data_IF_373882004635
#
_entry.id   IF_373882004635
#
_cell.length_a   1.000
_cell.length_b   1.000
_cell.length_c   1.000
_cell.angle_alpha   90.00
_cell.angle_beta   90.00
_cell.angle_gamma   90.00
#
_symmetry.space_group_name_H-M   'P 1'
#
loop_
_entity.id
_entity.type
_entity.pdbx_description
1 polymer ?
#
# COMPACT_ATOMS: atom_id res chain seq x y z
N UNK A 1 15.25 -3.20 13.96
CA UNK A 1 16.27 -4.01 14.44
C UNK A 1 16.86 -4.13 13.14
N UNK A 2 17.77 -4.15 12.78
CA UNK A 2 18.79 -4.44 11.93
C UNK A 2 19.35 -5.74 12.04
N UNK A 3 19.45 -6.26 10.69
CA UNK A 3 19.93 -7.27 10.85
C UNK A 3 21.56 -7.35 11.41
N UNK A 4 21.79 -8.27 12.16
CA UNK A 4 23.52 -7.81 12.88
C UNK A 4 24.39 -8.28 11.91
N UNK A 5 25.39 -7.21 11.42
CA UNK A 5 26.24 -7.92 9.51
C UNK A 5 26.98 -9.23 10.15
N UNK A 6 27.15 -9.87 11.01
CA UNK A 6 27.53 -11.09 11.44
C UNK A 6 26.44 -11.94 10.45
N UNK A 7 25.32 -11.99 10.83
CA UNK A 7 24.33 -13.06 10.01
C UNK A 7 24.22 -12.94 8.55
N UNK A 8 24.70 -11.99 8.00
CA UNK A 8 24.81 -11.37 6.39
C UNK A 8 25.80 -12.66 5.99
N UNK A 9 26.99 -12.16 6.79
CA UNK A 9 28.10 -13.31 6.09
C UNK A 9 27.76 -14.60 6.62
N UNK A 10 27.08 -15.18 7.22
CA UNK A 10 26.73 -16.60 7.05
C UNK A 10 25.78 -17.74 6.03
N UNK A 11 24.92 -16.61 5.52
CA UNK A 11 24.38 -16.66 4.76
C UNK A 11 24.68 -17.19 3.47
N UNK A 12 25.75 -16.66 2.95
CA UNK A 12 26.55 -16.72 1.74
C UNK A 12 27.18 -18.44 1.44
N UNK A 13 26.99 -19.12 2.69
CA UNK A 13 27.55 -20.51 2.47
C UNK A 13 26.84 -21.60 2.55
N UNK A 14 25.15 -21.93 2.67
CA UNK A 14 24.68 -22.87 2.33
C UNK A 14 23.22 -23.15 1.42
N UNK A 15 23.54 -22.08 0.31
CA UNK A 15 22.08 -22.37 -0.37
C UNK A 15 22.76 -23.18 -1.72
N UNK A 16 22.54 -24.45 -1.49
CA UNK A 16 21.71 -25.57 -2.83
C UNK A 16 20.91 -24.45 -3.59
N UNK A 17 21.59 -23.56 -4.48
CA UNK A 17 20.87 -23.24 -5.67
C UNK A 17 19.34 -22.77 -5.36
N UNK A 18 19.08 -21.17 -4.94
CA UNK A 18 17.64 -20.82 -4.81
C UNK A 18 17.05 -21.27 -6.39
N UNK A 19 17.90 -21.48 -7.44
CA UNK A 19 17.19 -21.90 -7.98
C UNK A 19 16.33 -23.34 -8.38
N UNK A 20 16.51 -24.33 -7.16
CA UNK A 20 15.61 -25.61 -7.15
C UNK A 20 14.29 -25.00 -5.98
N UNK A 21 14.59 -23.95 -5.50
CA UNK A 21 13.57 -23.20 -4.24
C UNK A 21 12.09 -22.73 -4.74
N UNK A 22 11.23 -23.41 -4.49
CA UNK A 22 9.53 -23.21 -4.92
C UNK A 22 8.85 -22.41 -4.11
N UNK A 23 8.39 -21.23 -3.95
CA UNK A 23 7.48 -20.42 -3.29
C UNK A 23 6.21 -20.72 -4.35
N UNK A 24 5.09 -20.56 -3.11
CA UNK A 24 4.20 -20.05 -3.37
C UNK A 24 3.63 -18.82 -2.57
N UNK A 25 2.82 -17.66 -3.61
CA UNK A 25 2.40 -16.41 -2.80
C UNK A 25 0.43 -16.67 -3.19
N UNK A 26 -0.10 -16.73 -1.86
CA UNK A 26 -1.27 -16.95 -2.07
C UNK A 26 -2.68 -14.96 -1.67
N UNK A 27 -2.66 -14.67 -2.79
CA UNK A 27 -3.74 -13.96 -2.60
C UNK A 27 -4.94 -14.06 -3.17
N UNK A 28 -5.90 -14.17 -2.35
CA UNK A 28 -7.37 -14.31 -2.74
C UNK A 28 -8.05 -13.15 -3.54
N UNK A 29 -7.57 -11.76 -3.22
CA UNK A 29 -7.80 -10.71 -3.41
C UNK A 29 -7.55 -9.65 -4.59
N UNK A 30 -8.07 -9.50 -5.73
CA UNK A 30 -7.54 -8.47 -6.62
C UNK A 30 -6.84 -7.16 -6.38
N UNK A 31 -7.94 -6.50 -5.21
CA UNK A 31 -7.07 -5.19 -4.92
C UNK A 31 -6.39 -4.61 -5.08
N UNK A 32 -5.32 -5.33 -4.16
CA UNK A 32 -3.62 -5.04 -3.96
C UNK A 32 -3.01 -5.43 -5.61
N UNK A 33 -3.40 -6.15 -6.43
CA UNK A 33 -2.54 -6.49 -7.63
C UNK A 33 -1.75 -5.69 -8.82
N UNK A 34 -2.17 -4.61 -8.35
CA UNK A 34 -1.82 -3.91 -9.76
C UNK A 34 -0.13 -3.33 -9.32
N UNK A 35 0.54 -3.09 -8.08
CA UNK A 35 1.55 -2.73 -7.39
C UNK A 35 2.40 -4.06 -7.10
N UNK A 36 2.54 -5.49 -7.53
CA UNK A 36 3.00 -6.63 -7.19
C UNK A 36 3.78 -6.94 -8.59
N UNK A 37 3.88 -6.27 -9.86
CA UNK A 37 4.37 -6.99 -10.90
C UNK A 37 5.93 -6.41 -10.43
N UNK A 38 6.37 -5.38 -10.27
CA UNK A 38 7.58 -4.71 -9.86
C UNK A 38 8.40 -5.55 -8.96
N UNK A 39 7.66 -5.85 -8.00
CA UNK A 39 8.38 -7.09 -6.57
C UNK A 39 8.30 -8.14 -7.35
N UNK A 40 7.50 -8.84 -7.93
CA UNK A 40 7.51 -10.47 -8.16
C UNK A 40 8.43 -10.56 -9.67
N UNK A 41 8.98 -9.20 -10.57
CA UNK A 41 9.69 -9.55 -11.15
C UNK A 41 11.60 -9.26 -10.58
N UNK A 42 11.46 -8.79 -9.52
CA UNK A 42 12.64 -8.89 -8.64
C UNK A 42 12.66 -9.92 -7.74
N UNK A 43 11.42 -10.52 -7.57
CA UNK A 43 11.76 -11.50 -6.74
C UNK A 43 12.03 -13.21 -7.49
N UNK A 44 11.40 -13.07 -8.73
CA UNK A 44 11.59 -14.02 -9.91
C UNK A 44 13.26 -13.97 -10.39
N UNK A 45 13.83 -12.81 -10.49
CA UNK A 45 15.88 -13.06 -10.48
C UNK A 45 16.31 -13.82 -8.96
N UNK A 46 15.58 -13.83 -8.03
CA UNK A 46 16.17 -14.70 -7.05
C UNK A 46 16.02 -15.72 -6.49
N UNK A 47 14.24 -15.91 -7.19
CA UNK A 47 13.98 -17.33 -6.60
C UNK A 47 12.88 -17.66 -8.32
N UNK A 48 13.49 -18.14 -9.01
CA UNK A 48 13.18 -18.42 -10.41
C UNK A 48 11.73 -19.45 -9.82
N UNK A 49 11.63 -20.09 -9.28
CA UNK A 49 10.39 -21.07 -9.27
C UNK A 49 9.46 -19.93 -8.41
N UNK A 50 8.83 -19.09 -8.62
CA UNK A 50 7.91 -18.41 -7.97
C UNK A 50 6.76 -18.44 -8.58
N UNK A 51 5.25 -18.73 -7.59
CA UNK A 51 4.32 -18.64 -8.29
C UNK A 51 3.30 -17.62 -7.30
N UNK A 52 2.98 -16.91 -8.35
CA UNK A 52 2.04 -16.08 -8.03
C UNK A 52 0.03 -15.90 -8.13
N UNK A 53 -0.29 -16.78 -6.86
CA UNK A 53 -2.06 -17.43 -7.02
C UNK A 53 -2.77 -16.39 -6.48
N UNK A 54 -3.71 -15.84 -7.59
CA UNK A 54 -4.94 -14.88 -7.63
C UNK A 54 -6.09 -15.62 -7.66
N UNK A 55 -7.11 -15.10 -7.15
CA UNK A 55 -8.64 -15.20 -7.51
C UNK A 55 -9.01 -14.76 -8.78
N UNK A 56 -8.55 -13.78 -9.00
CA UNK A 56 -9.13 -12.78 -9.65
C UNK A 56 -7.97 -12.01 -10.56
N UNK A 57 -7.77 -11.45 -11.80
CA UNK A 57 -7.23 -10.33 -12.23
C UNK A 57 -7.45 -9.03 -11.66
N UNK A 58 -6.66 -8.20 -11.58
CA UNK A 58 -7.21 -6.63 -11.31
C UNK A 58 -7.06 -6.06 -12.62
N UNK A 59 -8.07 -4.92 -12.38
CA UNK A 59 -8.22 -3.99 -13.62
C UNK A 59 -6.74 -3.89 -14.35
N UNK A 60 -6.98 -3.77 -15.67
CA UNK A 60 -5.69 -3.24 -16.68
C UNK A 60 -4.77 -4.17 -16.05
N UNK A 61 -4.92 -5.66 -16.03
CA UNK A 61 -3.79 -6.31 -16.11
C UNK A 61 -3.42 -6.79 -17.12
N UNK A 62 -2.31 -6.48 -17.28
CA UNK A 62 -1.08 -6.71 -18.68
C UNK A 62 -0.21 -7.48 -18.49
N UNK A 63 -0.51 -8.71 -19.59
CA UNK A 63 0.44 -9.76 -19.45
C UNK A 63 1.39 -9.99 -19.81
N UNK A 64 1.98 -9.04 -20.88
CA UNK A 64 3.27 -8.51 -21.46
C UNK A 64 4.28 -7.88 -20.13
N UNK A 65 3.68 -7.40 -19.31
CA UNK A 65 4.02 -6.20 -18.22
C UNK A 65 5.55 -7.39 -17.15
N UNK A 66 6.21 -7.22 -16.84
CA UNK A 66 7.51 -7.97 -16.32
C UNK A 66 6.51 -7.96 -15.04
N UNK A 67 6.76 -9.61 -14.59
CA UNK A 67 6.39 -10.19 -13.21
C UNK A 67 5.19 -10.66 -13.33
N UNK A 68 4.56 -10.30 -13.91
CA UNK A 68 3.12 -10.84 -14.37
C UNK A 68 3.06 -12.60 -14.83
N UNK A 69 4.33 -13.23 -15.42
CA UNK A 69 4.62 -14.15 -16.03
C UNK A 69 4.49 -15.23 -14.31
N UNK A 70 4.46 -14.99 -13.69
CA UNK A 70 4.39 -15.86 -12.26
C UNK A 70 3.57 -15.85 -11.57
N UNK A 71 1.99 -14.92 -12.54
CA UNK A 71 0.73 -14.83 -11.59
C UNK A 71 -0.45 -16.17 -12.47
N UNK A 72 -0.97 -16.82 -11.45
CA UNK A 72 -1.81 -17.69 -12.02
C UNK A 72 -3.39 -17.55 -11.33
N UNK A 73 -4.29 -17.73 -12.06
CA UNK A 73 -5.40 -17.55 -11.30
C UNK A 73 -6.06 -18.64 -11.21
N UNK A 74 -6.94 -18.73 -9.85
CA UNK A 74 -7.01 -20.11 -9.38
C UNK A 74 -9.00 -19.77 -8.71
N UNK A 75 -9.64 -20.22 -9.64
CA UNK A 75 -10.69 -20.45 -9.83
C UNK A 75 -11.80 -18.66 -9.55
N UNK A 76 -12.54 -18.35 -8.85
CA UNK A 76 -13.00 -16.79 -8.58
C UNK A 76 -13.28 -16.65 -7.30
N UNK A 77 -12.67 -15.33 -7.40
CA UNK A 77 -13.46 -14.79 -5.88
C UNK A 77 -14.01 -13.47 -5.83
N UNK A 78 -14.84 -13.16 -4.92
CA UNK A 78 -15.81 -12.21 -4.31
C UNK A 78 -15.85 -11.97 -2.99
N UNK A 79 -15.73 -10.32 -3.03
CA UNK A 79 -15.91 -10.15 -1.76
C UNK A 79 -17.40 -9.81 -1.23
N UNK A 80 -17.70 -10.63 -0.38
CA UNK A 80 -19.11 -10.13 0.41
C UNK A 80 -19.22 -9.44 1.29
N UNK A 81 -19.83 -8.10 0.88
CA UNK A 81 -20.30 -7.00 2.12
C UNK A 81 -20.96 -7.59 2.98
N UNK A 82 -20.56 -7.78 4.47
CA UNK A 82 -21.57 -8.12 5.34
C UNK A 82 -22.45 -6.66 6.32
N UNK A 83 -21.46 -5.45 6.31
CA UNK A 83 -21.68 -4.32 6.82
C UNK A 83 -21.23 -3.26 5.62
N UNK A 84 -22.01 -2.38 5.19
CA UNK A 84 -21.52 -1.13 4.57
C UNK A 84 -20.93 -0.22 5.26
N UNK A 85 -19.61 0.35 4.98
CA UNK A 85 -18.91 1.20 5.94
C UNK A 85 -18.88 2.67 5.18
N UNK A 86 -19.46 4.09 5.70
CA UNK A 86 -19.30 5.12 4.46
C UNK A 86 -17.74 5.67 4.29
N UNK A 87 -17.67 5.79 5.66
CA UNK A 87 -16.20 6.93 5.76
C UNK A 87 -15.10 5.58 5.72
N UNK A 88 -15.11 4.24 5.85
CA UNK A 88 -14.03 3.15 5.70
C UNK A 88 -13.85 2.15 5.16
N UNK A 89 -13.25 0.95 5.58
CA UNK A 89 -13.62 -0.36 4.28
C UNK A 89 -15.00 -0.75 4.70
N UNK A 90 -15.57 -1.05 3.56
CA UNK A 90 -16.80 -2.11 4.24
C UNK A 90 -16.04 -3.57 4.85
N UNK A 91 -16.78 -3.98 5.79
CA UNK A 91 -16.64 -5.28 6.78
C UNK A 91 -17.17 -6.48 5.58
N UNK A 92 -16.38 -7.29 5.51
CA UNK A 92 -16.81 -8.30 5.13
C UNK A 92 -15.64 -9.87 5.05
N UNK A 93 -16.34 -10.95 3.93
CA UNK A 93 -15.17 -11.80 3.68
C UNK A 93 -15.06 -12.03 2.18
N UNK A 94 -13.88 -12.46 2.06
CA UNK A 94 -13.40 -13.34 0.68
C UNK A 94 -14.00 -14.22 0.60
N UNK A 95 -14.74 -14.82 -0.50
CA UNK A 95 -15.53 -15.96 -0.80
C UNK A 95 -14.45 -16.04 -1.73
N UNK A 96 -13.63 -17.56 -1.46
CA UNK A 96 -12.81 -18.01 -2.61
C UNK A 96 -12.45 -19.67 -2.93
N UNK A 97 -12.44 -20.13 -3.69
CA UNK A 97 -12.49 -21.87 -4.03
C UNK A 97 -11.54 -22.53 -2.81
N UNK A 98 -11.48 -23.33 -2.39
CA UNK A 98 -11.17 -24.03 -1.55
C UNK A 98 -9.76 -25.02 -2.92
N UNK A 99 -10.13 -24.86 -3.71
CA UNK A 99 -9.76 -25.85 -5.12
C UNK A 99 -7.87 -25.64 -4.87
N UNK A 100 -7.52 -24.25 -4.36
CA UNK A 100 -6.16 -23.64 -4.81
C UNK A 100 -5.27 -24.93 -3.94
N UNK A 101 -5.58 -25.97 -3.53
CA UNK A 101 -4.98 -27.24 -3.14
C UNK A 101 -4.59 -28.25 -4.03
N UNK A 102 -5.33 -28.26 -4.94
CA UNK A 102 -4.63 -28.72 -6.23
C UNK A 102 -3.51 -27.93 -6.80
N UNK A 103 -3.47 -27.00 -7.30
CA UNK A 103 -2.43 -26.44 -8.17
C UNK A 103 -0.95 -26.62 -6.90
N UNK A 104 -1.83 -26.36 -5.65
CA UNK A 104 -0.04 -26.23 -4.53
C UNK A 104 0.60 -27.48 -4.49
N UNK A 105 -0.34 -28.36 -4.15
CA UNK A 105 -0.12 -30.40 -4.55
C UNK A 105 0.96 -30.66 -5.50
N UNK A 106 0.32 -30.16 -6.51
CA UNK A 106 0.89 -30.12 -7.95
C UNK A 106 2.67 -29.41 -8.39
N UNK A 107 2.49 -27.96 -7.54
CA UNK A 107 3.73 -27.21 -7.66
C UNK A 107 4.76 -27.50 -6.75
N UNK A 108 4.41 -28.03 -5.53
CA UNK A 108 5.24 -28.15 -4.53
C UNK A 108 5.75 -27.39 -3.75
N UNK A 109 5.27 -26.48 -3.21
CA UNK A 109 6.14 -25.60 -3.10
C UNK A 109 6.75 -25.76 -1.52
N UNK A 110 8.09 -25.59 -1.50
CA UNK A 110 8.74 -25.39 -0.41
C UNK A 110 7.99 -24.18 1.02
N UNK A 111 8.05 -23.01 0.61
CA UNK A 111 7.36 -21.94 1.34
C UNK A 111 6.03 -21.51 0.77
N UNK A 112 5.14 -21.18 2.00
CA UNK A 112 3.52 -20.21 1.52
C UNK A 112 4.10 -18.92 1.67
N UNK A 113 3.29 -18.11 0.99
CA UNK A 113 3.01 -16.65 1.86
C UNK A 113 2.09 -16.66 1.02
N UNK A 114 1.09 -16.30 2.60
CA UNK A 114 -0.73 -17.07 2.49
C UNK A 114 -1.29 -15.33 3.21
N UNK A 115 -1.54 -14.25 1.83
CA UNK A 115 -1.77 -13.09 2.13
C UNK A 115 -3.55 -12.84 2.94
N UNK A 116 -3.08 -12.50 4.40
CA UNK A 116 -4.33 -12.12 5.56
C UNK A 116 -4.74 -13.52 5.86
N UNK A 117 -6.19 -13.64 6.56
CA UNK A 117 -6.90 -14.93 7.53
C UNK A 117 -7.94 -15.51 6.23
N UNK A 118 -7.33 -15.75 5.16
CA UNK A 118 -8.40 -16.11 4.23
C UNK A 118 -8.43 -17.62 4.26
N UNK A 119 -9.94 -18.07 3.29
CA UNK A 119 -9.71 -19.85 3.26
C UNK A 119 -8.84 -20.39 2.43
N UNK A 120 -8.20 -19.81 1.71
CA UNK A 120 -6.53 -20.24 0.81
C UNK A 120 -6.13 -20.36 2.34
N UNK A 121 -5.53 -19.26 3.00
CA UNK A 121 -4.69 -19.46 3.77
C UNK A 121 -4.80 -20.93 4.55
N UNK A 122 -6.32 -21.03 5.00
CA UNK A 122 -6.94 -22.00 5.86
C UNK A 122 -6.76 -23.54 5.38
N UNK A 123 -6.39 -23.51 3.93
CA UNK A 123 -6.64 -24.66 3.09
C UNK A 123 -4.75 -24.79 3.23
N UNK A 124 -4.15 -23.98 3.43
CA UNK A 124 -2.59 -24.49 3.67
C UNK A 124 -2.62 -24.56 4.60
N UNK A 125 -3.36 -24.16 6.03
CA UNK A 125 -2.42 -24.83 7.18
C UNK A 125 -3.39 -26.10 7.14
N UNK A 126 -4.37 -26.38 6.85
CA UNK A 126 -4.95 -27.91 7.22
C UNK A 126 -4.03 -28.87 6.17
N UNK A 127 -3.27 -28.33 4.94
CA UNK A 127 -2.79 -29.31 4.35
C UNK A 127 -1.36 -29.35 4.40
N UNK A 128 -0.82 -28.56 4.93
CA UNK A 128 0.36 -28.06 5.59
C UNK A 128 1.25 -29.40 5.54
N UNK A 129 0.96 -30.77 6.70
CA UNK A 129 1.20 -31.50 6.70
C UNK A 129 1.57 -32.56 6.03
N UNK A 130 0.96 -32.99 4.84
CA UNK A 130 0.82 -33.64 3.39
C UNK A 130 1.76 -33.04 3.02
N UNK A 131 1.50 -31.42 2.75
CA UNK A 131 2.76 -30.61 1.90
C UNK A 131 4.00 -30.29 2.16
N UNK A 132 4.38 -30.61 3.58
CA UNK A 132 5.18 -30.21 4.14
C UNK A 132 5.64 -28.72 3.92
N UNK A 133 5.49 -27.84 3.83
CA UNK A 133 5.67 -26.69 2.92
C UNK A 133 5.74 -26.04 4.96
N UNK A 134 6.36 -24.88 4.42
CA UNK A 134 6.27 -23.55 5.52
C UNK A 134 5.36 -22.86 5.06
N UNK A 135 4.89 -21.93 6.08
CA UNK A 135 3.61 -21.09 6.39
C UNK A 135 4.33 -19.55 6.85
N UNK A 136 4.65 -18.98 5.93
CA UNK A 136 4.73 -17.94 6.29
C UNK A 136 3.23 -16.56 6.17
N UNK A 137 2.45 -16.22 7.09
CA UNK A 137 1.57 -15.30 7.09
C UNK A 137 1.54 -13.93 6.86
N UNK A 138 0.99 -13.39 5.65
CA UNK A 138 1.56 -11.75 5.13
C UNK A 138 0.43 -11.11 5.94
N UNK A 139 0.87 -9.97 6.42
CA UNK A 139 -0.51 -9.02 6.84
C UNK A 139 0.00 -7.94 6.49
N UNK A 140 -0.88 -7.58 5.11
CA UNK A 140 -0.48 -6.70 4.15
C UNK A 140 -1.29 -5.19 4.69
N UNK A 141 -2.58 -5.44 5.95
CA UNK A 141 -3.22 -4.15 5.57
C UNK A 141 -3.69 -4.13 7.45
N UNK A 142 -3.77 -3.08 8.05
CA UNK A 142 -3.89 -2.82 9.44
C UNK A 142 -4.23 -1.40 9.12
N UNK A 143 -6.25 -1.52 9.44
CA UNK A 143 -7.01 -0.07 9.75
C UNK A 143 -8.05 -1.11 10.51
N UNK A 144 -8.88 0.33 11.21
CA UNK A 144 -9.98 -0.37 12.49
C UNK A 144 -11.01 -1.39 11.78
N UNK A 145 -11.61 -1.01 10.71
CA UNK A 145 -12.13 -2.21 9.93
C UNK A 145 -12.06 -3.03 9.25
N UNK A 146 -10.50 -3.32 8.98
CA UNK A 146 -10.04 -4.56 8.32
C UNK A 146 -9.17 -5.25 9.53
N UNK A 147 -9.13 -4.66 10.34
CA UNK A 147 -8.56 -5.54 11.78
C UNK A 147 -9.96 -6.65 12.91
N UNK A 148 -10.37 -5.68 13.09
CA UNK A 148 -12.00 -6.60 13.29
C UNK A 148 -11.58 -6.78 14.68
N UNK A 149 -11.22 -5.56 15.72
CA UNK A 149 -10.33 -5.90 16.67
C UNK A 149 -11.26 -6.27 17.57
N UNK A 150 -13.15 -5.49 17.94
CA UNK A 150 -14.05 -5.85 18.48
C UNK A 150 -14.59 -6.99 18.17
N UNK A 151 -14.29 -7.50 17.42
CA UNK A 151 -14.99 -9.43 16.59
C UNK A 151 -14.26 -10.35 17.67
N UNK A 152 -14.74 -10.68 18.85
CA UNK A 152 -14.35 -11.77 19.25
C UNK A 152 -13.58 -13.16 18.69
N UNK A 153 -14.75 -13.42 17.63
CA UNK A 153 -14.91 -14.60 17.52
C UNK A 153 -13.77 -14.57 16.08
N UNK A 154 -14.04 -13.61 15.42
CA UNK A 154 -12.99 -13.73 14.14
C UNK A 154 -11.10 -13.40 15.19
N UNK A 155 -11.31 -12.27 15.98
CA UNK A 155 -10.27 -12.20 17.27
C UNK A 155 -9.62 -13.95 16.95
N UNK A 156 -10.25 -14.08 17.69
CA UNK A 156 -9.93 -16.25 18.14
C UNK A 156 -9.99 -16.94 16.82
N UNK A 157 -10.68 -16.62 16.23
CA UNK A 157 -10.08 -17.71 14.47
C UNK A 157 -8.94 -17.11 14.07
N UNK A 158 -8.47 -16.02 14.19
CA UNK A 158 -7.31 -15.61 13.39
C UNK A 158 -6.13 -16.29 14.46
N UNK A 159 -6.28 -15.85 15.63
CA UNK A 159 -5.35 -16.16 16.46
C UNK A 159 -5.09 -17.37 16.56
N UNK A 160 -5.90 -18.15 16.45
CA UNK A 160 -5.73 -19.83 15.97
C UNK A 160 -4.66 -20.32 15.18
N UNK A 161 -5.57 -19.46 13.33
CA UNK A 161 -4.40 -19.20 12.16
C UNK A 161 -3.21 -19.23 12.55
N UNK A 162 -2.79 -18.15 13.75
CA UNK A 162 -1.47 -17.98 13.71
C UNK A 162 -0.67 -18.90 14.14
N UNK A 163 -1.04 -19.56 14.74
CA UNK A 163 -0.33 -20.70 15.54
C UNK A 163 0.48 -21.78 15.07
N UNK A 164 -0.21 -21.48 13.29
CA UNK A 164 0.37 -22.96 12.37
C UNK A 164 1.05 -21.56 11.60
N UNK A 165 1.53 -20.64 11.55
CA UNK A 165 2.16 -19.72 10.92
C UNK A 165 3.90 -20.07 11.42
N UNK A 166 4.78 -20.60 10.84
CA UNK A 166 6.29 -20.11 10.97
C UNK A 166 6.96 -18.72 11.27
N UNK A 167 5.92 -17.98 10.36
CA UNK A 167 6.65 -16.43 10.73
C UNK A 167 5.80 -15.53 10.01
N UNK A 168 5.76 -14.56 10.15
CA UNK A 168 5.01 -13.32 10.04
C UNK A 168 5.86 -12.58 8.93
N UNK A 169 5.12 -12.02 8.10
CA UNK A 169 5.39 -10.91 7.35
C UNK A 169 4.45 -9.55 7.36
N UNK A 170 4.54 -8.26 7.39
CA UNK A 170 4.17 -6.95 7.54
C UNK A 170 4.23 -5.88 6.79
N UNK A 171 3.52 -5.63 6.15
CA UNK A 171 4.10 -3.94 4.94
C UNK A 171 4.04 -2.52 6.39
N UNK A 172 3.68 -3.04 7.11
CA UNK A 172 3.87 -2.04 8.39
C UNK A 172 3.87 -1.89 10.12
N UNK A 173 4.20 -0.85 10.43
CA UNK A 173 4.48 -1.49 11.44
C UNK A 173 3.15 -1.39 13.08
N UNK A 174 1.86 -0.95 12.11
CA UNK A 174 0.80 -0.75 12.70
C UNK A 174 -0.14 -2.21 12.42
N UNK A 175 0.39 -3.21 11.29
CA UNK A 175 0.21 -4.60 10.73
C UNK A 175 1.36 -5.41 11.79
N UNK A 176 2.23 -5.13 12.34
CA UNK A 176 3.38 -5.61 13.47
C UNK A 176 2.05 -5.28 14.71
N UNK A 177 1.72 -4.33 15.03
CA UNK A 177 0.84 -4.47 16.47
C UNK A 177 -0.30 -4.80 16.77
N UNK A 178 -0.50 -4.99 15.49
CA UNK A 178 -2.17 -6.08 15.33
C UNK A 178 -1.69 -7.50 15.43
N UNK A 179 -0.35 -7.64 14.82
CA UNK A 179 0.16 -9.62 15.00
C UNK A 179 0.59 -9.44 16.46
N UNK A 180 1.07 -8.15 16.97
CA UNK A 180 1.53 -8.89 18.12
C UNK A 180 0.27 -9.00 19.35
N UNK A 181 -0.71 -7.82 19.41
CA UNK A 181 -1.64 -7.37 20.52
C UNK A 181 -2.66 -8.32 20.36
N UNK A 182 -3.13 -8.53 19.27
CA UNK A 182 -4.13 -9.45 18.45
C UNK A 182 -4.06 -10.77 18.26
N UNK A 183 -3.43 -11.05 17.58
CA UNK A 183 -3.05 -12.49 17.18
C UNK A 183 -2.03 -13.41 18.32
N UNK A 184 -1.34 -12.68 18.66
CA UNK A 184 -0.34 -12.90 20.00
C UNK A 184 0.92 -13.48 19.46
N UNK A 185 1.38 -13.25 18.42
CA UNK A 185 3.06 -13.45 17.85
C UNK A 185 3.96 -12.77 18.32
N UNK A 186 5.15 -13.72 18.41
CA UNK A 186 6.67 -13.38 19.26
C UNK A 186 6.80 -11.88 18.05
N UNK A 187 6.88 -10.66 18.50
CA UNK A 187 6.99 -9.85 17.77
C UNK A 187 8.99 -10.15 17.24
N UNK A 188 9.73 -11.27 17.82
CA UNK A 188 11.18 -11.78 17.07
C UNK A 188 10.42 -12.75 15.91
N UNK A 189 9.31 -13.22 15.61
CA UNK A 189 9.02 -13.60 14.57
C UNK A 189 7.79 -13.05 13.86
N UNK A 190 8.37 -11.65 13.52
CA UNK A 190 7.47 -10.70 12.53
C UNK A 190 8.52 -9.97 11.94
N UNK A 191 8.94 -9.66 10.51
CA UNK A 191 9.00 -8.75 10.24
C UNK A 191 8.36 -7.41 9.36
N UNK A 192 8.59 -6.71 9.61
CA UNK A 192 7.62 -5.37 9.20
C UNK A 192 8.46 -4.30 8.71
N UNK A 193 8.43 -4.50 7.44
CA UNK A 193 9.25 -3.25 6.56
C UNK A 193 8.29 -3.59 5.50
N UNK A 194 7.78 -2.11 4.56
CA UNK A 194 7.40 -1.94 3.60
C UNK A 194 8.19 -2.78 1.92
N UNK A 195 6.62 -3.17 1.96
CA UNK A 195 7.34 -4.35 0.45
C UNK A 195 6.11 -4.06 0.09
N UNK A 196 5.11 -3.46 -0.25
CA UNK A 196 4.18 -3.04 -1.52
C UNK A 196 4.57 -1.79 -1.74
N UNK A 197 5.72 -1.45 -2.52
CA UNK A 197 6.72 -0.55 -3.19
C UNK A 197 6.21 0.09 -4.56
N UNK A 198 6.15 1.17 -4.97
CA UNK A 198 5.95 1.71 -6.47
C UNK A 198 7.78 1.65 -7.42
N UNK A 199 7.95 0.95 -8.44
CA UNK A 199 8.51 1.04 -8.74
C UNK A 199 8.98 2.86 -9.29
N UNK A 200 9.87 3.64 -8.58
CA UNK A 200 10.27 5.20 -8.72
C UNK A 200 10.84 5.61 -9.62
N UNK A 201 11.64 4.22 -10.32
CA UNK A 201 12.62 4.84 -10.97
C UNK A 201 11.78 4.77 -12.58
N UNK A 202 10.76 3.84 -12.70
CA UNK A 202 10.26 3.68 -13.94
C UNK A 202 8.51 4.75 -14.02
N UNK A 203 8.50 4.93 -12.58
CA UNK A 203 7.99 5.70 -12.65
C UNK A 203 7.95 7.52 -13.66
N UNK A 204 8.90 7.66 -12.98
CA UNK A 204 9.55 9.26 -13.30
C UNK A 204 10.23 8.79 -14.88
N UNK A 205 11.02 7.78 -15.25
CA UNK A 205 11.23 7.30 -17.03
C UNK A 205 10.59 7.61 -17.92
N UNK A 206 9.26 6.71 -17.38
CA UNK A 206 7.93 6.76 -18.35
C UNK A 206 6.97 8.24 -18.24
N UNK A 207 7.76 9.41 -17.76
CA UNK A 207 7.54 10.98 -18.29
C UNK A 207 8.42 11.58 -19.24
N UNK A 208 9.35 11.17 -19.30
CA UNK A 208 10.46 11.57 -20.26
C UNK A 208 9.77 11.60 -21.86
N UNK A 209 8.89 10.46 -21.83
CA UNK A 209 8.39 9.84 -23.13
C UNK A 209 7.02 10.44 -23.36
N UNK A 210 6.10 11.07 -22.69
CA UNK A 210 4.86 11.72 -22.56
C UNK A 210 4.95 12.94 -21.96
N UNK A 211 4.09 13.83 -23.06
CA UNK A 211 4.37 14.91 -23.24
C UNK A 211 3.36 15.89 -21.64
N UNK A 212 4.36 16.62 -21.22
CA UNK A 212 3.99 16.84 -19.78
C UNK A 212 2.95 18.43 -20.43
N UNK A 213 1.43 18.10 -19.20
CA UNK A 213 0.78 18.75 -19.37
C UNK A 213 0.75 20.20 -18.40
N UNK A 214 1.12 21.31 -19.00
CA UNK A 214 1.58 22.46 -18.28
C UNK A 214 0.15 23.17 -17.77
N UNK A 215 0.37 23.50 -16.13
CA UNK A 215 -0.74 23.67 -15.04
C UNK A 215 -0.41 25.24 -15.33
N UNK A 216 -1.05 26.21 -16.06
CA UNK A 216 -1.14 27.94 -15.86
C UNK A 216 -2.06 28.00 -14.09
N UNK A 217 -1.54 27.30 -12.92
CA UNK A 217 -2.20 27.40 -11.63
C UNK A 217 -1.53 28.23 -10.56
N UNK A 218 -1.98 29.42 -9.98
CA UNK A 218 -1.22 30.08 -8.62
C UNK A 218 -1.24 28.41 -8.00
N UNK A 219 0.84 28.80 -7.21
CA UNK A 219 1.15 28.27 -6.48
C UNK A 219 1.13 28.68 -4.96
N UNK A 220 1.42 27.76 -4.05
CA UNK A 220 1.83 26.23 -3.95
C UNK A 220 0.06 25.56 -4.66
N UNK A 221 0.31 24.62 -5.78
CA UNK A 221 -0.44 23.38 -6.04
C UNK A 221 -0.24 21.83 -5.01
N UNK A 222 -1.40 21.71 -4.57
CA UNK A 222 -1.94 20.61 -4.08
C UNK A 222 -2.25 19.92 -4.24
N UNK A 223 -1.53 18.42 -4.62
CA UNK A 223 -2.11 17.60 -5.02
C UNK A 223 -3.18 16.38 -4.96
N UNK A 224 -4.34 16.22 -4.74
CA UNK A 224 -5.05 14.59 -4.73
C UNK A 224 -5.30 14.26 -5.42
N UNK A 225 -4.59 12.51 -5.13
CA UNK A 225 -5.12 11.94 -6.04
C UNK A 225 -6.06 10.35 -5.18
N UNK A 226 -7.12 10.03 -5.92
CA UNK A 226 -7.80 8.35 -5.54
C UNK A 226 -9.16 8.68 -5.61
N UNK A 227 -10.03 8.14 -5.65
CA UNK A 227 -11.17 7.33 -5.89
C UNK A 227 -12.29 8.69 -4.53
N UNK A 228 -13.06 9.20 -5.66
CA UNK A 228 -13.55 10.48 -5.38
C UNK A 228 -14.83 9.61 -4.25
N UNK A 229 -14.51 9.00 -3.24
CA UNK A 229 -15.57 8.27 -1.99
C UNK A 229 -15.75 8.94 -0.70
N UNK A 230 -16.21 8.80 0.07
CA UNK A 230 -16.29 9.09 1.56
C UNK A 230 -14.91 8.90 2.01
N UNK A 231 -14.92 7.64 1.66
CA UNK A 231 -13.53 7.12 2.90
C UNK A 231 -12.27 7.96 2.68
N UNK A 232 -12.26 8.73 1.48
CA UNK A 232 -11.00 9.36 0.73
C UNK A 232 -10.95 10.85 1.45
N UNK A 233 -11.77 10.90 2.11
CA UNK A 233 -12.07 11.94 3.05
C UNK A 233 -11.81 13.77 2.46
N UNK A 234 -12.15 13.68 0.75
CA UNK A 234 -11.92 14.81 -0.04
C UNK A 234 -13.10 15.98 0.72
N UNK A 235 -14.37 15.86 0.98
CA UNK A 235 -14.76 16.70 1.38
C UNK A 235 -14.06 17.28 2.65
N UNK A 236 -13.44 16.85 3.64
CA UNK A 236 -12.39 17.66 4.81
C UNK A 236 -11.26 18.46 4.23
N UNK A 237 -10.84 17.92 3.15
CA UNK A 237 -9.84 18.66 2.88
C UNK A 237 -10.87 20.03 1.71
N UNK A 238 -11.88 19.95 1.11
CA UNK A 238 -12.77 20.87 1.27
C UNK A 238 -13.27 21.90 2.11
N UNK A 239 -13.72 21.13 3.39
CA UNK A 239 -13.40 22.39 4.55
C UNK A 239 -12.49 23.19 4.65
N UNK A 240 -11.17 22.47 4.72
CA UNK A 240 -9.99 22.66 5.17
C UNK A 240 -9.67 23.86 4.25
N UNK A 241 -9.89 23.82 2.87
CA UNK A 241 -9.87 24.94 2.31
C UNK A 241 -10.78 26.45 2.64
N UNK A 242 -11.82 26.07 3.00
CA UNK A 242 -12.70 27.51 3.63
C UNK A 242 -12.19 27.71 4.61
N UNK A 243 -11.60 27.41 5.81
CA UNK A 243 -10.97 28.07 6.76
C UNK A 243 -10.09 28.56 5.98
N UNK A 244 -9.36 28.00 4.95
CA UNK A 244 -7.74 29.13 4.52
C UNK A 244 -8.57 30.26 4.18
N UNK A 245 -9.85 29.93 3.01
CA UNK A 245 -10.73 30.80 2.60
C UNK A 245 -11.06 32.44 3.50
N UNK A 246 -11.13 31.61 4.75
CA UNK A 246 -11.69 33.09 5.86
C UNK A 246 -10.70 33.70 6.72
N UNK A 247 -9.36 32.89 6.81
CA UNK A 247 -8.33 33.38 7.18
C UNK A 247 -7.75 34.46 6.22
N UNK A 248 -8.24 34.40 4.92
CA UNK A 248 -7.58 35.49 3.95
C UNK A 248 -6.85 34.86 2.90
N UNK A 249 -6.68 33.14 2.72
CA UNK A 249 -5.44 32.83 1.73
C UNK A 249 -6.53 32.30 0.58
N UNK A 250 -6.02 32.95 -0.71
CA UNK A 250 -6.85 32.34 -1.75
C UNK A 250 -5.72 32.19 -3.09
N UNK A 251 -4.27 32.30 -2.56
CA UNK A 251 -3.62 31.97 -4.05
C UNK A 251 -2.77 31.16 -3.78
N UNK A 252 -3.40 29.65 -3.96
CA UNK A 252 -2.92 28.41 -4.14
C UNK A 252 -3.84 27.73 -4.95
N UNK A 253 -3.81 26.56 -5.39
CA UNK A 253 -4.68 25.58 -6.19
C UNK A 253 -4.24 24.23 -5.21
N UNK A 254 -5.45 23.51 -5.29
CA UNK A 254 -5.88 22.08 -4.73
C UNK A 254 -6.02 21.42 -6.02
N UNK A 255 -5.60 20.45 -6.98
CA UNK A 255 -6.14 19.39 -8.06
C UNK A 255 -6.37 18.54 -7.43
N UNK A 256 -8.07 17.57 -7.38
CA UNK A 256 -8.50 16.53 -7.23
C UNK A 256 -8.28 15.58 -8.65
N UNK A 257 -7.28 14.84 -8.83
CA UNK A 257 -7.47 13.49 -9.68
C UNK A 257 -8.17 12.56 -9.60
N UNK A 258 -9.13 12.19 -10.09
CA UNK A 258 -10.01 10.91 -9.30
C UNK A 258 -11.48 11.14 -10.02
N UNK A 259 -12.27 10.36 -10.04
CA UNK A 259 -13.98 9.95 -10.07
C UNK A 259 -14.62 8.93 -9.46
N UNK A 260 -15.40 9.26 -9.00
CA UNK A 260 -16.63 8.10 -7.94
C UNK A 260 -17.63 8.92 -7.29
N UNK A 261 -18.67 7.88 -6.98
CA UNK A 261 -19.79 8.42 -6.53
C UNK A 261 -19.98 10.03 -5.85
N UNK A 262 -19.18 10.33 -4.79
CA UNK A 262 -18.84 11.55 -4.20
C UNK A 262 -18.67 12.84 -5.29
N UNK A 263 -18.17 12.40 -6.62
CA UNK A 263 -18.02 13.86 -6.78
C UNK A 263 -19.10 14.72 -7.64
N UNK A 264 -19.88 14.24 -7.96
CA UNK A 264 -21.11 15.63 -8.19
C UNK A 264 -21.87 16.37 -7.66
N UNK A 265 -22.05 15.63 -6.24
CA UNK A 265 -22.05 16.67 -4.58
C UNK A 265 -20.55 17.23 -3.99
N UNK A 266 -19.27 17.05 -4.06
CA UNK A 266 -18.23 17.23 -4.16
C UNK A 266 -17.94 18.80 -4.44
N UNK A 267 -18.63 18.80 -6.13
CA UNK A 267 -18.34 20.01 -6.84
C UNK A 267 -19.17 20.78 -6.72
N UNK A 268 -20.58 20.81 -6.34
CA UNK A 268 -21.77 21.09 -5.86
C UNK A 268 -21.45 22.20 -4.72
N UNK A 269 -20.54 21.38 -4.11
CA UNK A 269 -20.09 22.39 -2.38
C UNK A 269 -18.67 23.33 -2.71
N UNK A 270 -18.07 22.80 -3.72
CA UNK A 270 -17.02 23.68 -4.15
C UNK A 270 -17.77 24.91 -4.62
N UNK A 271 -18.80 25.09 -5.11
CA UNK A 271 -19.35 26.20 -5.59
C UNK A 271 -19.93 27.12 -5.04
N UNK A 272 -21.09 25.99 -4.20
CA UNK A 272 -21.55 26.31 -2.87
C UNK A 272 -20.79 27.31 -1.73
N UNK A 273 -19.30 26.87 -1.89
CA UNK A 273 -18.67 26.76 -0.36
C UNK A 273 -17.69 28.50 -1.10
N UNK A 274 -17.82 29.10 -2.30
CA UNK A 274 -16.98 29.82 -3.39
C UNK A 274 -15.89 29.45 -3.51
N UNK A 275 -15.26 28.08 -3.52
CA UNK A 275 -13.82 27.66 -3.96
C UNK A 275 -13.37 27.24 -5.04
N UNK A 276 -14.29 28.09 -6.12
CA UNK A 276 -14.52 27.30 -7.94
C UNK A 276 -12.43 27.95 -8.04
N UNK A 277 -12.47 28.80 -7.78
CA UNK A 277 -11.15 29.43 -8.01
C UNK A 277 -9.59 28.65 -7.70
N UNK A 278 -9.80 27.75 -5.93
CA UNK A 278 -8.72 27.31 -5.86
C UNK A 278 -8.99 25.91 -5.75
N UNK A 279 -10.15 25.16 -6.37
CA UNK A 279 -10.01 23.92 -6.34
C UNK A 279 -10.52 23.54 -8.06
N UNK A 280 -9.65 22.57 -8.37
CA UNK A 280 -9.32 22.27 -9.84
C UNK A 280 -10.09 20.51 -9.93
N UNK A 281 -11.07 20.24 -10.56
CA UNK A 281 -11.58 18.63 -11.31
C UNK A 281 -10.90 18.30 -11.94
N UNK A 282 -9.97 17.16 -12.46
CA UNK A 282 -9.64 16.64 -13.68
C UNK A 282 -10.22 15.63 -13.90
N UNK A 283 -11.45 14.79 -13.25
CA UNK A 283 -11.64 13.89 -13.54
C UNK A 283 -10.49 12.94 -13.41
N UNK A 284 -11.17 11.60 -13.56
CA UNK A 284 -9.78 10.26 -13.74
C UNK A 284 -9.32 10.60 -14.82
N UNK A 285 -8.20 10.35 -14.60
CA UNK A 285 -6.92 10.37 -15.50
C UNK A 285 -6.05 8.85 -15.72
N UNK A 286 -6.05 8.73 -16.60
CA UNK A 286 -4.87 7.51 -16.91
C UNK A 286 -3.73 7.69 -16.32
N UNK A 287 -2.70 6.72 -15.45
CA UNK A 287 -1.98 5.87 -15.03
C UNK A 287 -0.90 6.71 -15.45
N UNK A 288 -0.57 6.61 -16.64
CA UNK A 288 0.73 6.86 -17.64
C UNK A 288 0.51 8.63 -17.95
N UNK A 289 -0.55 9.22 -17.46
CA UNK A 289 -0.19 10.55 -17.38
C UNK A 289 -0.42 11.21 -15.95
N UNK A 290 -0.88 10.23 -15.13
CA UNK A 290 -0.47 10.92 -13.71
C UNK A 290 0.62 11.30 -13.07
N UNK A 291 1.99 10.91 -13.83
CA UNK A 291 3.11 11.49 -13.18
C UNK A 291 3.58 13.20 -13.81
N UNK A 292 2.64 13.52 -14.88
CA UNK A 292 2.65 14.94 -15.06
C UNK A 292 1.99 15.63 -14.00
N UNK A 293 1.36 15.26 -13.79
CA UNK A 293 0.56 15.67 -12.38
C UNK A 293 1.20 15.68 -11.08
N UNK A 294 1.98 14.96 -10.58
CA UNK A 294 2.95 14.94 -9.71
C UNK A 294 4.51 15.69 -9.77
N UNK A 295 4.65 15.78 -11.46
CA UNK A 295 5.25 16.64 -11.88
C UNK A 295 5.31 18.17 -11.26
N UNK A 296 4.17 18.92 -11.34
CA UNK A 296 3.68 20.27 -11.85
C UNK A 296 2.77 20.36 -10.29
N UNK A 297 2.70 19.50 -9.57
CA UNK A 297 2.26 20.11 -8.23
C UNK A 297 3.26 20.13 -7.00
N UNK A 298 3.13 21.30 -6.24
CA UNK A 298 4.56 21.20 -5.09
C UNK A 298 4.20 20.61 -3.72
N UNK A 299 3.24 20.13 -3.66
CA UNK A 299 2.51 19.15 -2.20
C UNK A 299 1.86 18.55 -2.62
N UNK A 300 1.88 16.98 -2.53
CA UNK A 300 0.56 15.71 -2.09
C UNK A 300 -0.04 16.32 -0.64
N UNK A 301 -1.17 16.16 -0.71
CA UNK A 301 -2.26 15.94 0.64
C UNK A 301 -3.56 14.35 -0.09
N UNK A 302 -2.70 13.81 1.59
CA UNK A 302 -3.78 12.68 1.54
C UNK A 302 -4.79 12.28 2.56
N UNK A 303 -5.69 13.11 2.44
CA UNK A 303 -6.49 13.48 3.53
C UNK A 303 -7.90 12.23 3.73
N UNK A 304 -7.03 10.95 3.39
CA UNK A 304 -7.90 9.74 3.59
C UNK A 304 -8.64 9.57 5.29
N UNK A 305 -9.77 8.86 5.09
CA UNK A 305 -10.59 8.49 6.94
C UNK A 305 -9.79 7.26 7.30
N UNK A 306 -9.93 6.41 6.13
CA UNK A 306 -8.86 5.15 6.45
C UNK A 306 -8.49 4.82 5.10
N UNK A 307 -7.06 4.14 5.32
CA UNK A 307 -6.58 3.30 4.40
C UNK A 307 -5.64 2.83 4.85
N UNK A 308 -5.56 1.48 4.58
CA UNK A 308 -4.61 0.25 5.02
C UNK A 308 -3.26 0.83 4.59
N UNK A 309 -2.74 1.29 3.52
CA UNK A 309 -1.55 1.80 3.24
C UNK A 309 -1.54 3.46 2.54
N UNK A 310 -1.79 3.32 1.11
CA UNK A 310 -1.90 4.09 0.45
C UNK A 310 -0.84 4.55 -0.68
N UNK A 311 -0.46 3.60 -1.32
CA UNK A 311 0.95 3.82 -2.52
C UNK A 311 0.81 4.66 -3.14
N UNK A 312 -0.29 5.80 -3.24
CA UNK A 312 -0.19 7.00 -3.76
C UNK A 312 0.79 7.94 -3.01
N UNK A 313 1.14 7.82 -2.03
CA UNK A 313 2.16 8.76 -0.98
C UNK A 313 3.59 8.08 -1.48
N UNK A 314 3.80 6.89 -1.89
CA UNK A 314 5.22 6.51 -2.07
C UNK A 314 5.10 7.22 -3.71
N UNK A 315 4.20 7.18 -4.19
CA UNK A 315 4.22 7.82 -5.65
C UNK A 315 4.73 8.83 -5.01
N UNK A 316 4.14 10.20 -4.74
CA UNK A 316 4.48 11.72 -4.50
C UNK A 316 5.69 11.55 -4.10
N UNK A 317 6.38 10.78 -2.99
CA UNK A 317 7.84 11.05 -2.80
C UNK A 317 8.71 10.62 -3.29
N UNK A 318 8.31 9.87 -4.39
CA UNK A 318 9.39 9.43 -5.85
C UNK A 318 9.84 10.46 -6.07
N UNK A 319 8.35 11.44 -6.47
CA UNK A 319 8.15 12.39 -7.42
C UNK A 319 9.00 13.79 -6.91
N UNK A 320 9.58 13.83 -5.68
CA UNK A 320 10.07 14.52 -4.46
C UNK A 320 8.91 16.11 -3.98
N UNK A 321 7.78 14.93 -3.61
CA UNK A 321 6.67 16.05 -2.78
C UNK A 321 7.04 16.02 -1.61
N UNK A 322 6.74 17.33 -0.83
CA UNK A 322 6.52 17.22 0.62
C UNK A 322 5.03 16.45 0.74
N UNK A 323 4.66 15.93 1.64
CA UNK A 323 3.38 14.82 1.91
C UNK A 323 2.53 15.42 2.70
N UNK A 324 1.48 15.59 2.87
CA UNK A 324 0.58 16.08 4.00
C UNK A 324 -0.57 14.79 3.94
N UNK A 325 -0.41 14.15 5.28
CA UNK A 325 -1.11 13.04 5.40
C UNK A 325 -1.70 12.66 6.23
N UNK A 326 -2.81 11.95 6.59
CA UNK A 326 -3.95 11.49 7.18
C UNK A 326 -2.84 10.73 7.90
N UNK A 327 -3.56 10.86 9.56
CA UNK A 327 -2.89 9.41 10.33
C UNK A 327 -3.72 8.35 10.40
N UNK A 328 -4.53 8.10 9.48
CA UNK A 328 -5.32 6.90 9.25
C UNK A 328 -4.70 6.24 7.91
N UNK A 329 -4.05 6.77 7.25
CA UNK A 329 -3.02 5.94 6.19
C UNK A 329 -2.36 5.17 6.58
N UNK A 330 -1.67 3.61 6.31
CA UNK A 330 -0.77 3.36 6.88
C UNK A 330 0.87 3.63 6.31
N UNK A 331 0.75 4.95 4.82
CA UNK A 331 1.96 5.11 4.88
C UNK A 331 2.22 5.99 5.73
N UNK A 332 1.02 6.89 6.52
CA UNK A 332 1.86 7.53 7.15
C UNK A 332 3.39 7.88 8.20
N UNK A 333 3.54 5.89 8.57
CA UNK A 333 4.78 5.97 8.94
C UNK A 333 6.15 6.79 8.17
N UNK A 334 5.76 6.38 6.86
CA UNK A 334 6.71 7.47 5.82
C UNK A 334 6.96 8.40 5.99
N UNK A 335 6.53 9.50 6.51
CA UNK A 335 6.27 10.90 6.82
C UNK A 335 6.82 10.93 8.06
N UNK A 336 8.05 11.53 7.95
CA UNK A 336 8.89 12.79 9.15
C UNK A 336 8.13 14.18 9.76
N UNK A 337 7.70 13.91 10.51
CA UNK A 337 7.01 15.67 10.85
C UNK A 337 7.89 16.26 10.70
N UNK A 338 7.76 17.50 9.74
CA UNK A 338 8.84 18.47 9.36
C UNK A 338 9.64 18.61 8.43
N UNK A 339 9.84 17.18 8.24
CA UNK A 339 11.19 17.40 7.47
C UNK A 339 10.97 16.98 5.80
N UNK A 340 9.81 15.78 5.90
CA UNK A 340 9.23 15.48 4.14
C UNK A 340 7.93 16.06 4.16
N UNK A 341 7.33 15.99 5.48
CA UNK A 341 5.61 17.11 5.25
C UNK A 341 4.74 16.01 6.60
N UNK A 342 3.90 16.71 6.69
CA UNK A 342 3.13 16.77 7.84
C UNK A 342 2.05 15.63 8.10
N UNK A 343 1.67 15.03 9.65
CA UNK A 343 0.60 14.39 9.32
C UNK A 343 -0.77 14.86 10.44
N UNK A 344 -1.83 14.84 9.74
CA UNK A 344 -2.85 15.36 10.49
C UNK A 344 -3.87 14.47 10.79
N UNK A 345 -4.61 14.58 11.85
CA UNK A 345 -6.59 13.83 11.91
C UNK A 345 -7.63 14.62 10.71
N UNK A 346 -6.99 13.78 9.88
CA UNK A 346 -8.71 14.01 8.39
C UNK A 346 -9.74 14.90 9.29
N UNK A 347 -10.14 13.93 10.45
CA UNK A 347 -11.50 14.78 11.35
C UNK A 347 -11.55 16.32 11.88
N UNK A 348 -10.54 16.48 11.50
CA UNK A 348 -9.85 17.95 12.22
C UNK A 348 -9.74 18.53 10.90
N UNK A 349 -10.47 19.73 10.36
CA UNK A 349 -10.44 20.23 9.25
C UNK A 349 -9.43 21.35 9.04
N UNK A 350 -9.69 21.42 10.75
CA UNK A 350 -8.36 23.05 10.98
C UNK A 350 -7.07 22.35 10.86
N UNK A 351 -6.62 21.09 11.40
CA UNK A 351 -5.46 20.35 11.17
C UNK A 351 -5.03 20.22 9.77
N UNK A 352 -5.69 20.27 9.00
CA UNK A 352 -5.47 20.16 7.20
C UNK A 352 -4.82 21.51 6.70
N UNK A 353 -5.95 22.69 7.42
CA UNK A 353 -5.68 23.44 6.64
C UNK A 353 -4.32 24.29 7.17
N UNK A 354 -3.97 24.11 8.70
CA UNK A 354 -2.72 24.85 9.43
C UNK A 354 -1.57 24.20 9.07
N UNK A 355 -1.61 22.77 8.20
CA UNK A 355 -0.60 22.15 7.20
C UNK A 355 -0.25 22.71 6.05
N UNK A 356 -1.49 22.93 5.44
CA UNK A 356 -1.26 23.71 4.15
C UNK A 356 -1.00 25.15 4.35
N UNK A 357 -1.33 25.93 4.99
CA UNK A 357 -1.25 26.98 5.47
C UNK A 357 0.41 27.75 5.76
N UNK A 358 0.94 26.03 6.21
CA UNK A 358 2.48 26.46 6.67
C UNK A 358 3.32 26.20 5.38
N UNK A 359 2.94 25.57 4.65
CA UNK A 359 3.43 25.15 3.55
C UNK A 359 3.56 26.46 2.04
N UNK A 360 2.39 27.23 2.42
CA UNK A 360 2.18 28.53 1.79
C UNK A 360 3.04 29.83 2.23
N UNK A 361 2.52 29.86 3.49
CA UNK A 361 3.70 30.78 3.96
C UNK A 361 5.57 30.71 4.40
N UNK A 362 5.61 29.31 3.96
CA UNK A 362 7.28 29.14 3.75
C UNK A 362 7.10 28.10 2.32
N UNK A 363 6.87 28.66 1.24
CA UNK A 363 7.33 28.29 -0.53
C UNK A 363 9.15 27.44 0.11
N UNK A 364 9.64 27.91 0.83
CA UNK A 364 11.35 27.55 0.69
C UNK A 364 11.73 26.26 1.21
N UNK A 365 10.47 25.86 2.27
CA UNK A 365 10.67 24.50 2.67
C UNK A 365 10.42 23.52 1.72
N UNK A 366 9.43 23.19 0.86
CA UNK A 366 8.98 22.83 -0.56
C UNK A 366 10.12 21.91 -0.90
N UNK A 367 10.85 22.44 -1.35
CA UNK A 367 12.49 21.95 -1.92
C UNK A 367 13.18 21.04 -1.39
N UNK A 368 13.29 21.42 0.24
CA UNK A 368 14.02 20.35 1.07
C UNK A 368 13.29 19.31 1.45
N UNK A 369 11.98 19.70 2.15
CA UNK A 369 10.86 18.79 2.03
C UNK A 369 10.76 17.60 0.72
N UNK A 370 10.78 18.01 -0.36
CA UNK A 370 10.60 16.92 -1.65
C UNK A 370 12.25 16.43 -1.55
N UNK A 371 13.09 17.14 -1.61
CA UNK A 371 14.61 16.30 -1.18
C UNK A 371 14.18 15.05 -0.42
N UNK A 372 14.03 16.09 1.02
CA UNK A 372 14.06 14.48 1.93
C UNK A 372 12.58 13.52 1.40
N UNK A 373 11.69 13.30 0.99
CA UNK A 373 10.87 12.08 0.17
C UNK A 373 11.14 11.74 -0.41
N UNK A 374 12.26 11.93 -1.76
CA UNK A 374 13.04 11.25 -2.31
C UNK A 374 14.21 10.39 -1.52
N UNK A 375 15.02 11.15 -0.33
CA UNK A 375 15.70 10.34 0.16
C UNK A 375 14.89 8.57 0.68
N UNK A 376 13.91 9.17 1.44
CA UNK A 376 13.20 8.40 2.37
C UNK A 376 12.90 7.06 1.76
N UNK A 377 12.48 7.26 0.27
CA UNK A 377 11.74 6.48 -0.66
C UNK A 377 12.34 5.64 -1.16
N UNK A 378 13.85 6.14 -1.91
CA UNK A 378 15.26 5.46 -2.09
C UNK A 378 15.63 4.09 -1.18
N UNK A 379 14.67 3.70 -0.01
CA UNK A 379 15.40 2.60 0.50
C UNK A 379 14.54 1.61 0.18
N UNK A 380 13.11 1.92 -0.22
CA UNK A 380 12.32 1.50 -0.54
C UNK A 380 11.80 0.89 -2.29
N UNK A 381 12.53 -0.12 -2.43
CA UNK A 381 13.08 -0.38 -3.84
C UNK A 381 11.43 -1.72 -4.15
N UNK A 382 11.28 -2.07 -5.58
CA UNK A 382 11.13 -3.56 -5.41
C UNK A 382 12.33 -4.74 -5.53
N UNK A 383 13.72 -4.39 -5.59
CA UNK A 383 14.58 -5.01 -5.29
C UNK A 383 14.62 -5.07 -3.92
N UNK A 384 14.81 -4.16 -2.88
CA UNK A 384 14.47 -4.65 -1.47
C UNK A 384 13.29 -5.11 -1.34
N UNK A 385 12.45 -5.47 -1.84
CA UNK A 385 10.91 -5.88 -1.22
C UNK A 385 11.31 -7.15 -1.49
N UNK A 386 11.94 -7.86 -2.97
CA UNK A 386 11.97 -8.81 -3.19
C UNK A 386 13.10 -9.38 -2.16
N UNK A 387 14.13 -8.86 -2.11
CA UNK A 387 15.23 -9.00 -0.95
C UNK A 387 14.69 -9.67 0.48
N UNK A 388 13.50 -8.99 0.75
CA UNK A 388 13.41 -9.17 2.27
C UNK A 388 12.30 -10.23 2.04
N UNK A 389 11.44 -11.07 1.12
CA UNK A 389 10.99 -11.94 0.51
C UNK A 389 11.99 -13.04 0.94
N UNK A 390 13.13 -12.72 0.22
CA UNK A 390 13.90 -13.82 -0.16
C UNK A 390 14.79 -14.25 1.19
N UNK A 391 15.02 -13.37 2.21
CA UNK A 391 15.47 -13.43 3.09
C UNK A 391 14.64 -14.45 4.11
N UNK A 392 13.32 -13.54 4.38
CA UNK A 392 12.40 -14.57 4.95
C UNK A 392 12.14 -16.14 4.42
N UNK A 393 12.42 -16.26 3.34
CA UNK A 393 12.57 -17.58 2.66
C UNK A 393 13.18 -18.60 3.48
N UNK A 394 14.33 -17.93 3.37
CA UNK A 394 15.43 -18.62 3.87
C UNK A 394 15.91 -19.03 5.46
N UNK A 395 15.35 -18.29 5.95
CA UNK A 395 15.13 -18.04 7.69
C UNK A 395 14.39 -19.13 7.79
N UNK A 396 13.17 -19.29 7.13
CA UNK A 396 12.49 -20.57 7.48
C UNK A 396 12.46 -21.33 7.41
N UNK A 397 13.43 -21.78 6.46
CA UNK A 397 13.74 -23.39 6.21
C UNK A 397 15.16 -23.45 6.91
N UNK A 398 15.87 -22.66 7.06
CA UNK A 398 16.69 -22.75 8.58
C UNK A 398 16.15 -23.08 9.41
N UNK A 399 15.57 -22.66 10.15
CA UNK A 399 14.48 -23.58 11.09
C UNK A 399 14.45 -24.57 11.39
N UNK A 400 15.01 -25.77 10.24
CA UNK A 400 14.60 -26.99 10.33
C UNK A 400 16.06 -28.02 10.87
N UNK A 401 17.06 -27.09 11.45
CA UNK A 401 18.50 -27.45 11.73
C UNK A 401 18.43 -27.70 13.52
#
# INVERSE_FOLDING_TARGET
LAIPPAFLSSLQLKVNSMDELRIAWLVPSAEFGAYWPPVLHELKKLIPNTIFYTGRLWPRYDPEAPGTEVVQVVGDTQFITTQKIETGYSRGYIKATPGIIFPLLKFKPQVIFASGFSIWTLVAIIFKPIGKWRLVLVYESSSPNVDFRDSKVRSTIRRWMGKFADTFVSNSRRGKEYLVEVIGAAESNIFAKPYMVPDAQALVQKLENNKSVSLSFPHPIFLCVGQVISRKGIKNLLEACTILQIQGYSNYTVIIVGDGEQRPELEALTKEWGLEKQIVWTGWIEYGYLGSYFLEADVFVFPTLEDTWGMVVLEAMAFGKPVLCSKWAGACEMIVEGENGYIFDPYQPEGIANAMRDLIDCPEKLVMMGQKSQQLIAEHTPEEAAKLIADVTSLVLEKIG
#
